data_IF_712478308167
#
_entry.id   IF_712478308167
#
_cell.length_a   1.000
_cell.length_b   1.000
_cell.length_c   1.000
_cell.angle_alpha   90.00
_cell.angle_beta   90.00
_cell.angle_gamma   90.00
#
_symmetry.space_group_name_H-M   'P 1'
#
loop_
_entity.id
_entity.type
_entity.pdbx_description
1 polymer ?
#
# COMPACT_ATOMS: atom_id res chain seq x y z
N UNK A 1 29.08 -12.84 -0.19
CA UNK A 1 28.22 -13.57 -1.29
C UNK A 1 27.94 -12.75 -2.50
N UNK A 2 27.33 -11.38 -2.33
CA UNK A 2 27.31 -11.02 -3.66
C UNK A 2 28.08 -10.83 -4.80
N UNK A 3 29.40 -10.80 -4.72
CA UNK A 3 30.65 -10.72 -5.24
C UNK A 3 31.05 -12.28 -6.49
N UNK A 4 30.95 -13.51 -5.77
CA UNK A 4 30.91 -14.94 -6.02
C UNK A 4 29.85 -14.56 -6.50
N UNK A 5 29.12 -14.36 -6.79
CA UNK A 5 27.29 -14.58 -7.21
C UNK A 5 27.57 -13.86 -8.78
N UNK A 6 28.03 -12.74 -8.83
CA UNK A 6 28.14 -12.18 -9.89
C UNK A 6 29.39 -12.74 -10.68
N UNK A 7 30.08 -13.14 -10.07
CA UNK A 7 31.08 -13.79 -10.74
C UNK A 7 30.68 -14.88 -11.58
N UNK A 8 30.14 -15.85 -11.02
CA UNK A 8 29.67 -17.09 -11.19
C UNK A 8 28.43 -16.81 -12.24
N UNK A 9 27.53 -15.95 -12.38
CA UNK A 9 26.49 -15.88 -13.28
C UNK A 9 27.03 -15.38 -14.37
N UNK A 10 25.72 -15.81 -15.73
CA UNK A 10 25.67 -15.28 -17.10
C UNK A 10 25.22 -13.82 -16.86
N UNK A 11 24.26 -13.79 -15.98
CA UNK A 11 23.17 -12.64 -15.58
C UNK A 11 23.41 -12.04 -14.51
N UNK A 12 23.02 -10.43 -14.45
CA UNK A 12 22.56 -9.85 -13.31
C UNK A 12 21.52 -9.38 -13.22
N UNK A 13 20.41 -8.80 -12.77
CA UNK A 13 19.23 -7.98 -12.95
C UNK A 13 18.75 -7.46 -11.77
N UNK A 14 18.89 -6.10 -11.63
CA UNK A 14 17.93 -5.13 -10.97
C UNK A 14 16.36 -5.67 -10.70
N UNK A 15 15.86 -4.81 -10.09
CA UNK A 15 14.29 -5.24 -10.24
C UNK A 15 13.38 -3.92 -10.48
N UNK A 16 13.72 -2.81 -10.97
CA UNK A 16 13.09 -1.66 -11.66
C UNK A 16 14.60 -0.76 -12.48
N UNK A 17 14.06 0.17 -13.33
CA UNK A 17 14.85 0.68 -14.17
C UNK A 17 16.07 1.28 -12.90
N UNK A 18 15.71 2.92 -12.12
CA UNK A 18 16.22 3.18 -10.92
C UNK A 18 17.07 2.38 -10.51
N UNK A 19 16.24 1.14 -9.78
CA UNK A 19 17.45 0.44 -8.69
C UNK A 19 19.08 -0.38 -9.84
N UNK A 20 18.19 -0.48 -11.36
CA UNK A 20 19.11 -1.19 -12.13
C UNK A 20 20.67 -0.31 -12.54
N UNK A 21 19.91 0.98 -12.57
CA UNK A 21 20.72 1.73 -12.44
C UNK A 21 21.87 2.28 -11.26
N UNK A 22 21.32 2.13 -10.10
CA UNK A 22 22.15 2.24 -9.21
C UNK A 22 23.00 1.11 -8.90
N UNK A 23 22.67 -0.17 -9.36
CA UNK A 23 23.33 -1.54 -9.32
C UNK A 23 24.64 -1.07 -10.09
N UNK A 24 24.19 -0.64 -11.13
CA UNK A 24 25.42 -0.65 -12.37
C UNK A 24 25.99 0.76 -11.91
N UNK A 25 26.44 2.12 -11.45
CA UNK A 25 26.37 3.14 -11.41
C UNK A 25 27.51 3.05 -10.05
N UNK A 26 26.92 2.35 -8.69
CA UNK A 26 26.97 3.04 -7.84
C UNK A 26 27.44 1.71 -6.79
N UNK A 27 26.35 -0.09 -6.88
CA UNK A 27 26.61 -0.68 -5.90
C UNK A 27 27.65 -1.57 -6.92
N UNK A 28 27.99 -1.85 -7.84
CA UNK A 28 28.83 -3.27 -8.52
C UNK A 28 29.68 -1.89 -10.41
N UNK A 29 29.95 -1.24 -10.07
CA UNK A 29 30.48 -0.73 -10.53
C UNK A 29 31.48 -0.87 -11.63
N UNK A 30 32.46 -1.93 -10.90
CA UNK A 30 33.64 -1.95 -11.18
C UNK A 30 33.00 -3.73 -11.56
N UNK A 31 32.53 -4.15 -11.65
CA UNK A 31 31.88 -5.56 -12.51
C UNK A 31 31.19 -5.20 -13.33
N UNK A 32 30.12 -4.34 -13.68
CA UNK A 32 29.31 -3.46 -14.85
C UNK A 32 30.65 -3.13 -15.89
N UNK A 33 31.50 -2.65 -15.79
CA UNK A 33 32.62 -2.02 -16.14
C UNK A 33 33.45 -3.51 -16.82
N UNK A 34 33.82 -4.47 -16.07
CA UNK A 34 34.48 -5.75 -16.82
C UNK A 34 33.24 -6.28 -17.91
N UNK A 35 32.30 -6.52 -17.06
CA UNK A 35 31.23 -7.54 -18.21
C UNK A 35 29.85 -6.54 -18.20
N UNK A 36 29.61 -5.55 -18.81
CA UNK A 36 28.22 -4.99 -19.22
C UNK A 36 27.02 -5.53 -19.56
N UNK A 37 27.12 -6.48 -20.25
CA UNK A 37 26.76 -7.66 -21.04
C UNK A 37 25.34 -8.54 -20.06
N UNK A 38 26.56 -8.22 -18.97
CA UNK A 38 26.14 -9.44 -17.81
C UNK A 38 24.65 -8.44 -16.96
N UNK A 39 24.82 -7.13 -17.21
CA UNK A 39 23.51 -6.42 -16.08
C UNK A 39 22.38 -6.31 -16.88
N UNK A 40 21.53 -6.75 -16.25
CA UNK A 40 19.90 -6.34 -17.10
C UNK A 40 19.24 -5.84 -16.38
N UNK A 41 17.58 -5.09 -16.83
CA UNK A 41 16.61 -4.83 -15.82
C UNK A 41 15.08 -5.85 -15.88
N UNK A 42 14.88 -6.44 -15.18
CA UNK A 42 13.45 -6.85 -14.84
C UNK A 42 12.47 -6.77 -13.88
N UNK A 43 11.53 -5.30 -14.55
CA UNK A 43 11.48 -4.81 -13.84
C UNK A 43 10.40 -5.73 -12.66
N UNK A 44 9.98 -5.43 -12.01
CA UNK A 44 8.92 -6.72 -10.82
C UNK A 44 7.55 -6.53 -11.48
N UNK A 45 6.26 -7.38 -11.10
CA UNK A 45 5.20 -7.15 -11.48
C UNK A 45 4.29 -8.31 -10.67
N UNK A 46 3.28 -8.15 -10.78
CA UNK A 46 2.21 -8.66 -9.77
C UNK A 46 1.16 -9.62 -10.73
N UNK A 47 0.79 -10.32 -10.30
CA UNK A 47 -0.68 -10.97 -10.80
C UNK A 47 -1.93 -10.62 -11.08
N UNK A 48 -2.25 -10.66 -11.98
CA UNK A 48 -3.68 -10.16 -12.12
C UNK A 48 -5.02 -11.13 -11.54
N UNK A 49 -5.06 -12.45 -11.64
CA UNK A 49 -5.40 -13.08 -11.46
C UNK A 49 -6.13 -12.94 -9.66
N UNK A 50 -4.68 -13.22 -9.00
CA UNK A 50 -4.71 -12.72 -7.90
C UNK A 50 -5.45 -11.44 -7.26
N UNK A 51 -4.38 -10.65 -7.72
CA UNK A 51 -4.41 -9.54 -7.52
C UNK A 51 -5.78 -7.93 -7.65
N UNK A 52 -6.34 -8.78 -8.77
CA UNK A 52 -7.47 -7.95 -9.04
C UNK A 52 -8.57 -8.97 -9.58
N UNK A 53 -8.86 -10.12 -10.13
CA UNK A 53 -9.62 -11.25 -10.31
C UNK A 53 -10.31 -11.84 -9.31
N UNK A 54 -9.47 -12.02 -8.34
CA UNK A 54 -9.85 -12.84 -6.81
C UNK A 54 -10.25 -11.88 -6.20
N UNK A 55 -9.21 -11.18 -5.76
CA UNK A 55 -9.23 -10.57 -4.53
C UNK A 55 -10.49 -8.84 -4.41
N UNK A 56 -10.57 -9.02 -5.97
CA UNK A 56 -11.58 -7.78 -6.10
C UNK A 56 -12.77 -8.52 -7.81
N UNK A 57 -13.24 -9.06 -7.32
CA UNK A 57 -14.39 -9.97 -8.02
C UNK A 57 -15.53 -8.86 -9.17
N UNK A 58 -15.72 -8.22 -8.01
CA UNK A 58 -16.89 -6.85 -8.56
C UNK A 58 -16.09 -5.78 -9.40
N UNK A 59 -14.92 -5.51 -9.26
CA UNK A 59 -14.19 -5.09 -10.25
C UNK A 59 -14.00 -5.41 -11.65
N UNK A 60 -13.58 -6.86 -11.65
CA UNK A 60 -13.40 -7.58 -12.61
C UNK A 60 -14.34 -7.59 -13.23
N UNK A 61 -15.91 -7.99 -12.70
CA UNK A 61 -16.75 -8.19 -13.59
C UNK A 61 -16.74 -6.84 -14.50
N UNK A 62 -17.32 -5.85 -13.69
CA UNK A 62 -16.68 -4.41 -14.78
C UNK A 62 -16.09 -3.86 -15.87
N UNK A 63 -14.81 -4.57 -15.48
CA UNK A 63 -13.89 -4.49 -16.37
C UNK A 63 -14.08 -5.83 -17.57
N UNK A 64 -14.74 -6.88 -17.46
CA UNK A 64 -14.99 -8.01 -18.00
C UNK A 64 -16.67 -7.42 -19.06
N UNK A 65 -17.13 -6.65 -18.63
CA UNK A 65 -17.97 -6.31 -19.29
C UNK A 65 -17.95 -5.58 -20.27
N UNK A 66 -17.00 -4.55 -20.05
CA UNK A 66 -16.24 -3.70 -20.94
C UNK A 66 -15.85 -3.71 -22.11
N UNK A 67 -14.80 -4.70 -21.79
CA UNK A 67 -13.84 -5.41 -22.34
C UNK A 67 -13.59 -6.91 -23.04
N UNK A 68 -14.27 -7.33 -22.29
CA UNK A 68 -14.12 -8.80 -22.30
C UNK A 68 -13.27 -9.69 -21.19
N UNK A 69 -12.88 -10.46 -21.70
CA UNK A 69 -12.34 -11.49 -20.19
C UNK A 69 -10.67 -12.00 -20.85
N UNK A 70 -10.15 -11.27 -21.96
CA UNK A 70 -9.17 -11.47 -22.35
C UNK A 70 -7.50 -10.78 -21.69
N UNK A 71 -7.99 -9.85 -20.86
CA UNK A 71 -7.05 -9.01 -19.92
C UNK A 71 -6.61 -9.85 -18.85
N UNK A 72 -7.46 -10.79 -18.53
CA UNK A 72 -7.12 -11.90 -17.42
C UNK A 72 -5.54 -12.15 -17.72
N UNK A 73 -5.64 -12.16 -18.63
CA UNK A 73 -3.96 -12.84 -19.43
C UNK A 73 -3.42 -12.42 -20.37
N UNK A 74 -4.21 -11.33 -20.73
CA UNK A 74 -3.48 -9.82 -21.46
C UNK A 74 -3.70 -8.65 -20.45
N UNK A 75 -2.72 -8.35 -20.00
CA UNK A 75 -3.18 -7.20 -19.09
C UNK A 75 -2.94 -5.90 -19.48
N UNK A 76 -1.93 -5.82 -20.20
CA UNK A 76 -2.35 -4.64 -21.06
C UNK A 76 -3.43 -4.24 -21.95
N UNK A 77 -4.31 -4.94 -22.42
CA UNK A 77 -5.90 -4.41 -22.65
C UNK A 77 -6.24 -3.81 -21.80
N UNK A 78 -5.79 -3.66 -20.84
CA UNK A 78 -6.80 -2.64 -19.64
C UNK A 78 -6.93 -1.37 -19.94
N UNK A 79 -5.85 -1.12 -20.93
CA UNK A 79 -5.58 0.43 -21.35
C UNK A 79 -7.06 0.81 -22.40
N UNK A 80 -7.66 -0.03 -23.03
CA UNK A 80 -8.73 0.26 -23.49
C UNK A 80 -10.06 0.63 -22.43
N UNK A 81 -9.73 0.68 -21.20
CA UNK A 81 -10.62 1.51 -20.62
C UNK A 81 -10.35 3.00 -20.43
N UNK A 82 -9.69 3.10 -21.18
CA UNK A 82 -9.30 5.09 -21.62
C UNK A 82 -10.10 5.86 -21.92
N UNK A 83 -10.81 4.30 -23.15
CA UNK A 83 -11.79 4.79 -23.93
C UNK A 83 -13.17 5.77 -23.46
N UNK A 84 -13.08 5.29 -21.63
CA UNK A 84 -14.69 4.91 -21.02
C UNK A 84 -14.49 6.44 -19.83
N UNK A 85 -13.29 6.98 -19.79
CA UNK A 85 -13.19 7.83 -18.60
C UNK A 85 -14.47 9.03 -18.46
N UNK A 86 -14.76 9.36 -19.45
CA UNK A 86 -16.36 10.32 -19.34
C UNK A 86 -17.46 9.28 -19.33
N UNK A 87 -17.93 8.19 -18.86
CA UNK A 87 -18.62 7.18 -19.02
C UNK A 87 -19.05 7.45 -17.80
N UNK A 88 -20.08 7.89 -17.11
CA UNK A 88 -20.81 8.18 -15.54
C UNK A 88 -21.28 6.74 -15.38
N UNK A 89 -21.69 6.39 -16.28
CA UNK A 89 -22.27 5.03 -15.38
C UNK A 89 -20.87 3.95 -15.04
N UNK A 90 -20.41 3.80 -15.70
CA UNK A 90 -18.89 3.08 -15.39
C UNK A 90 -18.38 3.53 -14.35
N UNK A 91 -17.92 5.12 -13.99
CA UNK A 91 -17.48 5.67 -12.95
C UNK A 91 -18.69 5.31 -11.85
N UNK A 92 -19.72 5.28 -11.73
CA UNK A 92 -20.49 5.31 -10.51
C UNK A 92 -20.59 3.40 -10.39
N UNK A 93 -20.38 2.82 -10.91
CA UNK A 93 -20.60 1.21 -10.85
C UNK A 93 -19.39 1.24 -10.21
N UNK A 94 -17.87 1.90 -10.70
CA UNK A 94 -16.32 1.77 -9.73
C UNK A 94 -16.51 2.29 -8.34
N UNK A 95 -17.48 3.22 -8.52
CA UNK A 95 -17.16 4.40 -7.25
C UNK A 95 -17.76 3.12 -6.21
N UNK A 96 -19.46 2.69 -6.53
CA UNK A 96 -19.91 1.37 -6.15
C UNK A 96 -19.44 0.20 -5.54
N UNK A 97 -18.31 -0.85 -6.38
CA UNK A 97 -17.93 -1.53 -5.72
C UNK A 97 -16.45 -1.16 -4.88
N UNK A 98 -15.66 0.04 -4.99
CA UNK A 98 -14.88 0.66 -4.07
C UNK A 98 -15.51 0.93 -2.59
N UNK A 99 -17.04 1.51 -2.34
CA UNK A 99 -17.56 0.94 -1.26
C UNK A 99 -17.98 0.02 -0.70
N UNK A 100 -18.43 -0.80 -1.45
CA UNK A 100 -18.73 -2.50 -1.38
C UNK A 100 -17.41 -2.76 -0.65
N UNK A 101 -16.22 -2.65 -1.07
CA UNK A 101 -15.46 -3.12 -0.67
C UNK A 101 -14.62 -2.83 1.20
N UNK A 102 -14.69 -0.96 1.06
CA UNK A 102 -14.60 -0.43 2.09
C UNK A 102 -15.57 -1.15 3.50
N UNK A 103 -16.82 -1.47 2.97
CA UNK A 103 -17.71 -2.16 3.90
C UNK A 103 -17.39 -3.38 4.21
N UNK A 104 -16.88 -4.51 3.47
CA UNK A 104 -16.33 -5.63 3.66
C UNK A 104 -15.23 -5.45 4.84
N UNK A 105 -14.06 -4.20 4.35
CA UNK A 105 -13.47 -4.34 5.36
C UNK A 105 -13.77 -3.88 6.79
N UNK A 106 -14.36 -3.10 6.37
CA UNK A 106 -15.32 -2.20 7.61
C UNK A 106 -15.87 -3.24 9.03
N UNK A 107 -16.27 -4.44 8.31
CA UNK A 107 -17.12 -5.40 8.71
C UNK A 107 -16.01 -6.40 9.23
N UNK A 108 -14.80 -6.57 8.81
CA UNK A 108 -13.70 -7.11 9.38
C UNK A 108 -13.01 -6.55 10.86
N UNK A 109 -12.77 -5.07 10.16
CA UNK A 109 -12.03 -4.67 11.42
C UNK A 109 -12.89 -4.57 12.16
N UNK A 110 -14.39 -4.29 12.37
CA UNK A 110 -15.14 -4.58 13.71
C UNK A 110 -15.59 -5.64 14.20
N UNK A 111 -15.03 -7.16 13.28
CA UNK A 111 -14.93 -8.26 13.98
C UNK A 111 -13.46 -8.46 15.18
N UNK A 112 -12.74 -8.51 14.22
CA UNK A 112 -11.15 -8.77 14.56
C UNK A 112 -10.47 -7.71 15.82
N UNK A 113 -10.87 -6.21 15.36
CA UNK A 113 -10.37 -5.38 16.52
C UNK A 113 -11.25 -4.79 17.09
N UNK A 114 -12.79 -4.90 17.33
CA UNK A 114 -13.99 -4.37 17.58
C UNK A 114 -14.11 -2.56 18.00
N UNK A 115 -13.19 -2.24 16.73
CA UNK A 115 -13.03 -0.45 16.33
C UNK A 115 -13.82 -0.83 15.20
N UNK A 116 -15.14 0.25 15.27
CA UNK A 116 -16.26 0.92 14.31
C UNK A 116 -15.45 1.94 13.77
N UNK A 117 -15.45 1.82 12.56
CA UNK A 117 -15.14 2.84 11.62
C UNK A 117 -16.14 3.61 10.53
N UNK A 118 -15.73 4.58 9.75
CA UNK A 118 -16.41 4.91 8.51
C UNK A 118 -16.24 4.83 7.58
N UNK A 119 -16.94 4.25 6.96
CA UNK A 119 -16.97 3.65 5.43
C UNK A 119 -16.81 4.42 4.55
N UNK A 120 -17.35 6.20 5.02
CA UNK A 120 -17.34 7.13 3.98
C UNK A 120 -16.15 7.94 4.32
N UNK A 121 -15.33 7.41 5.41
CA UNK A 121 -13.49 8.51 5.54
C UNK A 121 -12.93 7.72 4.24
N UNK A 122 -11.74 8.75 3.91
CA UNK A 122 -10.53 8.21 3.07
C UNK A 122 -10.09 7.32 4.11
N UNK A 123 -9.93 5.67 3.32
CA UNK A 123 -9.03 4.65 3.88
C UNK A 123 -7.81 4.49 3.36
N UNK A 124 -6.75 5.32 4.17
CA UNK A 124 -5.30 5.56 4.08
C UNK A 124 -4.44 5.06 4.70
N UNK A 125 -3.75 3.95 3.47
CA UNK A 125 -3.52 2.78 3.82
C UNK A 125 -2.38 2.30 3.66
N UNK A 126 -0.88 2.22 4.76
CA UNK A 126 0.30 1.62 4.66
C UNK A 126 0.25 0.76 5.16
N UNK A 127 0.62 -0.46 4.64
CA UNK A 127 0.59 -2.25 4.41
C UNK A 127 2.05 -2.43 4.00
N UNK A 128 3.02 -2.93 4.48
CA UNK A 128 4.65 -3.25 4.16
C UNK A 128 5.12 -3.49 5.33
N UNK A 129 6.42 -4.32 5.33
CA UNK A 129 7.04 -4.82 6.19
C UNK A 129 7.62 -3.45 7.00
N UNK A 130 7.51 -3.14 8.44
CA UNK A 130 8.09 -2.44 9.37
C UNK A 130 9.85 -2.25 9.38
N UNK A 131 10.39 -1.05 8.38
CA UNK A 131 11.32 -0.80 8.63
C UNK A 131 11.69 0.82 8.47
N UNK A 132 12.94 1.34 9.23
CA UNK A 132 12.89 2.93 8.92
C UNK A 132 13.07 3.35 7.84
N UNK A 133 13.48 3.18 6.61
CA UNK A 133 13.53 3.21 4.89
C UNK A 133 12.52 3.61 4.52
N UNK A 134 10.99 2.97 4.88
CA UNK A 134 9.99 2.80 4.41
C UNK A 134 8.63 3.68 5.28
N UNK A 135 9.40 4.46 6.36
CA UNK A 135 9.26 5.54 7.02
C UNK A 135 7.18 5.31 7.62
N UNK A 136 7.38 4.42 8.38
CA UNK A 136 5.70 4.00 8.83
C UNK A 136 5.99 5.68 10.14
N UNK A 137 7.02 5.63 10.53
CA UNK A 137 7.13 6.57 11.30
C UNK A 137 6.90 8.15 11.25
N UNK A 138 7.03 8.30 9.82
CA UNK A 138 6.70 9.52 8.98
C UNK A 138 5.26 9.74 8.95
N UNK A 139 4.82 8.78 8.38
CA UNK A 139 3.12 8.51 8.64
C UNK A 139 2.93 8.97 9.65
N UNK A 140 3.34 8.14 10.66
CA UNK A 140 2.78 8.32 12.68
C UNK A 140 2.80 9.95 12.82
N UNK A 141 4.00 10.45 12.58
CA UNK A 141 4.28 12.06 12.57
C UNK A 141 3.11 12.81 11.94
N UNK A 142 2.73 12.43 10.48
CA UNK A 142 1.85 13.20 10.23
C UNK A 142 0.31 12.95 11.12
N UNK A 143 0.00 11.78 11.27
CA UNK A 143 -1.15 11.59 11.96
C UNK A 143 -1.70 11.81 13.35
N UNK A 144 0.04 12.28 14.33
CA UNK A 144 -0.32 13.13 15.10
C UNK A 144 -0.35 14.80 14.87
N UNK A 145 0.25 14.88 13.82
CA UNK A 145 -0.33 16.37 13.04
C UNK A 145 -1.44 16.94 12.62
N UNK A 146 -2.01 15.45 12.34
CA UNK A 146 -3.75 15.42 11.70
C UNK A 146 -4.10 15.75 13.60
N UNK A 147 -3.92 15.00 14.49
CA UNK A 147 -4.43 14.94 15.67
C UNK A 147 -4.90 16.50 16.04
N UNK A 148 -3.43 16.98 16.16
CA UNK A 148 -3.80 18.48 17.37
C UNK A 148 -4.20 19.31 16.22
N UNK A 149 -4.53 18.99 15.22
CA UNK A 149 -5.12 20.24 14.11
C UNK A 149 -6.50 20.21 14.28
N UNK A 150 -6.96 18.81 14.57
CA UNK A 150 -8.12 18.70 15.17
C UNK A 150 -8.89 19.09 15.82
N UNK A 151 -7.84 18.93 17.47
CA UNK A 151 -8.08 19.24 18.43
C UNK A 151 -8.04 20.75 18.75
N UNK A 152 -7.35 21.59 18.58
CA UNK A 152 -7.06 22.98 18.33
C UNK A 152 -8.08 23.80 17.26
N UNK A 153 -8.83 23.43 16.57
CA UNK A 153 -10.04 23.91 15.79
C UNK A 153 -10.99 22.66 15.39
N UNK A 154 -11.66 22.11 15.83
CA UNK A 154 -12.77 21.03 15.53
C UNK A 154 -14.10 21.34 15.34
N UNK A 155 -14.64 22.70 14.68
CA UNK A 155 -15.28 22.94 14.19
C UNK A 155 -14.40 23.33 11.95
N UNK A 156 -13.16 23.02 12.42
CA UNK A 156 -12.94 23.12 10.59
C UNK A 156 -13.58 22.41 9.81
N UNK A 157 -13.51 22.49 8.83
CA UNK A 157 -13.87 21.70 7.01
C UNK A 157 -12.90 20.98 7.67
N UNK A 158 -13.35 19.10 7.56
CA UNK A 158 -12.53 17.81 7.32
C UNK A 158 -12.82 16.93 6.87
N UNK A 159 -12.12 16.35 5.79
CA UNK A 159 -12.32 15.32 5.27
C UNK A 159 -11.86 13.69 6.20
N UNK A 160 -13.07 12.86 6.58
CA UNK A 160 -12.87 12.32 7.64
C UNK A 160 -11.57 11.02 7.11
N UNK A 161 -11.09 10.59 7.82
CA UNK A 161 -10.02 9.88 7.16
C UNK A 161 -9.57 8.20 8.15
N UNK A 162 -9.36 7.55 7.87
CA UNK A 162 -9.06 6.36 8.90
C UNK A 162 -7.90 5.43 7.82
N UNK A 163 -6.77 6.09 9.21
CA UNK A 163 -5.50 5.84 8.85
C UNK A 163 -5.11 3.80 9.23
N UNK A 164 -4.84 2.80 8.51
CA UNK A 164 -4.43 1.94 8.44
C UNK A 164 -3.20 1.37 8.33
N UNK A 165 -1.92 1.03 8.99
CA UNK A 165 -0.66 0.73 8.70
C UNK A 165 -0.91 -0.57 9.49
N UNK A 166 0.09 -1.61 8.84
CA UNK A 166 0.10 -3.24 8.58
C UNK A 166 1.55 -3.55 8.28
N UNK A 167 1.99 -4.69 9.19
CA UNK A 167 3.43 -4.67 9.12
C UNK A 167 3.90 -5.59 9.72
N UNK A 168 5.05 -6.69 9.41
CA UNK A 168 6.12 -6.94 10.64
C UNK A 168 7.21 -6.56 10.51
N UNK A 169 8.08 -6.91 12.04
CA UNK A 169 9.13 -5.84 12.44
C UNK A 169 9.86 -7.21 12.24
N UNK A 170 11.30 -7.08 12.03
CA UNK A 170 12.29 -8.64 12.28
C UNK A 170 12.79 -8.77 14.01
N UNK A 171 12.35 -10.18 14.56
CA UNK A 171 12.60 -10.12 15.82
C UNK A 171 13.54 -9.15 16.78
N UNK A 172 14.82 -8.98 15.85
CA UNK A 172 16.00 -8.65 16.60
C UNK A 172 15.75 -6.74 16.11
N UNK A 173 14.67 -6.41 15.61
CA UNK A 173 14.95 -5.09 14.96
C UNK A 173 14.05 -4.44 16.17
N UNK A 174 14.85 -3.29 17.00
CA UNK A 174 14.46 -3.31 17.99
C UNK A 174 13.79 -1.63 17.74
N UNK A 175 14.55 -0.99 17.40
CA UNK A 175 13.52 0.34 16.68
C UNK A 175 12.20 -0.40 15.58
N UNK A 176 12.45 -1.10 14.67
CA UNK A 176 11.03 -1.20 13.85
C UNK A 176 10.26 -1.60 14.95
N UNK A 177 10.17 -2.15 16.04
CA UNK A 177 9.53 -2.69 17.32
C UNK A 177 8.54 -1.46 17.96
N UNK A 178 9.61 -0.47 18.36
CA UNK A 178 9.58 0.74 19.15
C UNK A 178 7.97 2.11 18.05
N UNK A 179 8.66 1.60 16.90
CA UNK A 179 8.02 2.19 15.75
C UNK A 179 6.53 1.53 15.32
N UNK A 180 6.39 -0.18 16.08
CA UNK A 180 4.98 -0.31 15.78
C UNK A 180 4.47 -0.25 17.00
N UNK A 181 5.01 0.31 19.01
CA UNK A 181 4.54 0.48 20.02
C UNK A 181 4.25 1.73 19.70
N UNK A 182 5.07 2.71 18.89
CA UNK A 182 4.36 4.10 18.94
C UNK A 182 3.03 4.58 18.30
N UNK A 183 2.95 3.60 17.03
CA UNK A 183 1.96 3.95 16.26
C UNK A 183 0.27 3.10 16.89
N UNK A 184 0.42 2.44 17.77
CA UNK A 184 -0.13 1.27 18.78
C UNK A 184 -0.59 2.21 19.66
N UNK A 185 0.11 3.14 20.21
CA UNK A 185 0.10 4.25 21.43
C UNK A 185 -0.84 5.00 20.79
N UNK A 186 -0.47 6.07 19.76
CA UNK A 186 -1.09 6.89 18.88
C UNK A 186 -2.36 6.38 18.54
N UNK A 187 -2.82 5.38 18.40
CA UNK A 187 -4.11 4.89 17.64
C UNK A 187 -4.84 4.40 19.23
N UNK A 188 -4.77 4.36 20.46
CA UNK A 188 -5.39 4.11 21.76
C UNK A 188 -5.66 5.41 21.56
N UNK A 189 -4.52 6.40 21.81
CA UNK A 189 -5.08 7.64 21.98
C UNK A 189 -6.24 8.50 21.44
N UNK A 190 -5.89 8.01 19.72
CA UNK A 190 -6.91 8.90 18.68
C UNK A 190 -8.37 8.13 18.31
N UNK A 191 -8.32 6.73 18.55
CA UNK A 191 -9.55 6.16 18.73
C UNK A 191 -10.13 6.27 20.04
N UNK A 192 -9.97 6.90 21.43
CA UNK A 192 -10.47 7.02 22.74
C UNK A 192 -11.90 7.38 21.88
N UNK A 193 -13.01 7.03 22.69
CA UNK A 193 -14.24 7.30 22.38
C UNK A 193 -15.00 8.38 23.73
N UNK A 194 -13.50 8.55 24.58
CA UNK A 194 -14.36 9.86 25.22
C UNK A 194 -13.54 11.21 24.66
N UNK A 195 -13.11 10.90 23.60
CA UNK A 195 -13.02 12.42 22.91
C UNK A 195 -13.96 12.54 22.03
N UNK A 196 -15.14 13.92 22.61
CA UNK A 196 -16.27 13.88 21.38
C UNK A 196 -15.55 14.54 20.38
N UNK A 197 -14.33 16.01 20.20
CA UNK A 197 -13.82 16.39 19.47
C UNK A 197 -12.96 15.94 18.23
N UNK A 198 -12.84 14.72 18.27
CA UNK A 198 -12.03 13.87 17.33
C UNK A 198 -13.21 12.86 16.74
N UNK A 199 -14.31 12.16 17.46
CA UNK A 199 -14.97 11.59 16.96
C UNK A 199 -15.25 10.41 15.64
N UNK A 200 -15.85 10.58 14.20
CA UNK A 200 -15.36 9.79 13.34
C UNK A 200 -14.48 10.68 12.73
N UNK A 201 -14.04 12.12 12.94
CA UNK A 201 -12.79 12.32 11.60
C UNK A 201 -11.93 11.47 11.89
N UNK A 202 -10.96 11.53 12.41
CA UNK A 202 -9.88 10.47 12.29
C UNK A 202 -9.97 9.28 13.22
N UNK A 203 -9.98 8.02 12.51
CA UNK A 203 -9.14 6.55 12.98
C UNK A 203 -8.22 6.37 12.68
N UNK A 204 -7.20 5.15 13.81
CA UNK A 204 -5.84 4.97 13.70
C UNK A 204 -6.01 3.28 13.68
N UNK A 205 -5.72 2.35 12.77
CA UNK A 205 -5.40 1.17 13.42
C UNK A 205 -4.14 0.43 13.06
N UNK A 206 -3.47 -0.40 13.84
CA UNK A 206 -2.34 -1.40 13.55
C UNK A 206 -3.09 -2.79 12.90
N UNK A 207 -2.82 -2.88 12.00
CA UNK A 207 -3.12 -4.36 10.99
C UNK A 207 -2.04 -5.42 11.92
N UNK A 208 -2.55 -6.38 12.77
CA UNK A 208 -2.16 -7.02 13.16
C UNK A 208 -2.20 -8.44 12.31
N UNK A 209 -0.68 -9.17 12.04
CA UNK A 209 -0.41 -10.19 11.54
C UNK A 209 -0.43 -10.12 9.92
N UNK A 210 -0.29 -9.19 9.27
CA UNK A 210 -0.34 -8.75 7.98
C UNK A 210 0.06 -9.67 7.40
N UNK A 211 -0.67 -10.16 6.12
CA UNK A 211 -0.64 -11.42 5.40
C UNK A 211 -1.34 -11.26 4.23
N UNK A 212 -0.81 -12.43 3.35
CA UNK A 212 -1.90 -12.22 1.90
C UNK A 212 -3.30 -12.16 1.62
N UNK A 213 -3.29 -13.25 2.96
CA UNK A 213 -4.98 -13.24 2.91
C UNK A 213 -5.67 -11.51 3.37
N UNK A 214 -4.37 -11.19 4.47
CA UNK A 214 -5.05 -9.87 5.22
C UNK A 214 -5.23 -8.34 3.82
N UNK A 215 -3.87 -8.69 2.99
CA UNK A 215 -4.06 -8.12 1.71
C UNK A 215 -4.94 -8.17 0.68
N UNK A 216 -5.55 -9.27 0.51
CA UNK A 216 -6.64 -9.24 -0.30
C UNK A 216 -7.61 -8.79 -0.05
N UNK A 217 -8.36 -8.56 0.98
CA UNK A 217 -9.30 -7.60 1.58
C UNK A 217 -9.26 -6.34 2.02
N UNK A 218 -7.73 -5.55 2.09
CA UNK A 218 -7.20 -4.38 2.26
C UNK A 218 -7.14 -3.37 1.07
N UNK A 219 -6.30 -4.10 -0.20
CA UNK A 219 -6.11 -3.85 -1.30
C UNK A 219 -7.54 -2.83 -1.88
N UNK A 220 -8.07 -4.08 -2.30
CA UNK A 220 -9.11 -3.07 -2.73
C UNK A 220 -10.34 -2.07 -2.64
N UNK A 221 -10.03 -1.93 -0.98
CA UNK A 221 -10.51 -1.16 -0.27
C UNK A 221 -10.04 0.04 -0.25
N UNK A 222 -8.73 0.69 -0.24
CA UNK A 222 -7.88 1.39 -0.25
C UNK A 222 -7.70 2.85 -1.07
N UNK A 223 -8.42 3.82 -0.28
CA UNK A 223 -8.63 4.91 -1.34
C UNK A 223 -7.51 5.42 -1.78
N UNK A 224 -5.85 5.62 -0.62
CA UNK A 224 -5.17 6.08 -0.60
C UNK A 224 -3.91 4.96 -0.18
N UNK A 225 -3.09 4.72 -1.06
CA UNK A 225 -1.93 3.43 -0.50
C UNK A 225 -1.05 4.33 -0.57
N UNK A 226 -0.01 4.07 1.16
CA UNK A 226 1.30 5.29 1.38
C UNK A 226 2.38 4.38 0.92
N UNK A 227 3.16 5.01 -0.13
CA UNK A 227 4.52 4.71 -1.07
C UNK A 227 5.57 5.85 -0.46
N UNK A 228 5.74 5.92 0.42
CA UNK A 228 6.66 6.64 1.12
C UNK A 228 8.22 6.20 1.72
N UNK A 229 8.65 5.36 0.78
CA UNK A 229 10.50 4.98 1.41
C UNK A 229 11.12 6.09 0.58
N UNK A 230 12.18 6.04 1.78
CA UNK A 230 13.10 7.34 1.61
C UNK A 230 13.64 6.86 -0.02
N UNK A 231 13.83 8.07 -1.08
CA UNK A 231 14.09 8.27 -2.27
C UNK A 231 15.63 7.44 -2.09
N UNK A 232 15.45 6.20 -3.56
CA UNK A 232 16.94 5.34 -3.45
C UNK A 232 17.17 4.47 -2.55
N UNK A 233 16.11 3.84 -1.43
CA UNK A 233 16.03 2.91 -1.01
C UNK A 233 15.19 1.72 -1.21
N UNK A 234 14.11 2.02 -1.83
CA UNK A 234 13.54 0.98 -2.57
C UNK A 234 13.60 0.68 -3.48
N UNK A 235 14.22 -0.58 -4.01
CA UNK A 235 14.42 -1.19 -5.16
C UNK A 235 13.18 -1.42 -5.87
N UNK A 236 11.85 -1.40 -5.66
CA UNK A 236 11.08 -1.81 -6.41
C UNK A 236 9.87 -0.98 -5.70
N UNK A 237 9.52 -2.29 -4.77
CA UNK A 237 8.03 -2.28 -4.21
C UNK A 237 6.82 -2.81 -4.92
N UNK A 238 6.05 -3.79 -4.81
CA UNK A 238 5.06 -4.42 -5.90
C UNK A 238 3.73 -4.56 -4.94
N UNK A 239 3.34 -3.61 -3.81
CA UNK A 239 2.22 -2.96 -2.99
C UNK A 239 2.07 -1.76 -3.54
N UNK A 240 2.76 -1.23 -4.20
CA UNK A 240 2.23 0.18 -4.78
C UNK A 240 1.48 0.51 -5.47
#
# INVERSE_FOLDING_TARGET
>A
MAHLSIVGSHAVNGVAAIHSEIIKREIFKDFFEMTPQKFQNKTNGITPRRWLLLCNPGLADIISERIGNTWIKHLEELQQLRNFINDTELLEALNKVKELNKVKLTNYIMQFYGIRINPMSIFDIQVKRIHEYKRQLLNCLYIITMYNRLKRNPDAPFVPRTVMIGGKAAPGYLTAKDIIKLICAVAYIVNNNSDTTIGNKLKVIYLENYRVTLAELIIPAADLSQQISTAGTEASGTET
#
